data_IF_566113603097
#
_entry.id   IF_566113603097
#
_cell.length_a   1.000
_cell.length_b   1.000
_cell.length_c   1.000
_cell.angle_alpha   90.00
_cell.angle_beta   90.00
_cell.angle_gamma   90.00
#
_symmetry.space_group_name_H-M   'P 1'
#
loop_
_entity.id
_entity.type
_entity.pdbx_description
1 polymer ?
#
# COMPACT_ATOMS: atom_id res chain seq x y z
N UNK A 1 8.38 -6.76 20.00
CA UNK A 1 8.42 -5.36 20.10
C UNK A 1 7.50 -4.35 18.98
N UNK A 2 7.68 -3.06 19.08
CA UNK A 2 6.22 -2.31 18.06
C UNK A 2 7.65 -1.95 17.59
N UNK A 3 7.22 -2.06 16.14
CA UNK A 3 8.26 -2.14 14.93
C UNK A 3 8.79 -0.12 15.27
N UNK A 4 9.74 0.44 14.86
CA UNK A 4 10.12 1.54 14.24
C UNK A 4 8.97 2.36 13.20
N UNK A 5 8.87 3.69 13.57
CA UNK A 5 7.87 4.19 12.42
C UNK A 5 8.55 4.02 10.77
N UNK A 6 9.94 4.01 10.71
CA UNK A 6 10.37 3.41 9.74
C UNK A 6 10.50 2.25 8.90
N UNK A 7 10.73 0.96 10.61
CA UNK A 7 10.17 -0.11 9.56
C UNK A 7 8.72 -0.50 9.72
N UNK A 8 7.95 0.14 10.50
CA UNK A 8 6.36 0.02 10.00
C UNK A 8 6.16 0.65 8.40
N UNK A 9 6.63 1.77 7.88
CA UNK A 9 6.88 2.10 6.45
C UNK A 9 6.86 1.58 5.55
N UNK A 10 8.39 1.15 5.67
CA UNK A 10 8.89 -0.08 5.20
C UNK A 10 7.85 -1.43 4.29
N UNK A 11 8.26 -2.02 5.50
CA UNK A 11 6.65 -2.96 5.59
C UNK A 11 5.44 -2.78 4.79
N UNK A 12 5.12 -1.61 4.59
CA UNK A 12 3.92 -0.73 4.49
C UNK A 12 4.12 -0.94 2.78
N UNK A 13 5.28 -0.21 2.46
CA UNK A 13 5.28 0.01 0.88
C UNK A 13 5.62 -1.41 0.41
N UNK A 14 6.48 -2.51 1.19
CA UNK A 14 6.86 -3.43 0.76
C UNK A 14 5.78 -4.36 0.88
N UNK A 15 4.52 -4.44 1.75
CA UNK A 15 3.76 -5.40 1.24
C UNK A 15 2.59 -4.79 -0.50
N UNK A 16 2.61 -3.38 -0.60
CA UNK A 16 2.09 -3.08 -1.56
C UNK A 16 2.69 -3.49 -2.98
N UNK A 17 3.85 -3.38 -2.81
CA UNK A 17 4.88 -3.61 -4.10
C UNK A 17 4.55 -5.22 -4.51
N UNK A 18 4.59 -6.25 -3.28
CA UNK A 18 4.43 -8.14 -3.13
C UNK A 18 3.20 -8.20 -3.65
N UNK A 19 2.34 -7.27 -3.47
CA UNK A 19 0.57 -7.69 -4.17
C UNK A 19 0.35 -6.93 -5.58
N UNK A 20 1.45 -6.47 -5.91
CA UNK A 20 1.70 -5.72 -7.01
C UNK A 20 1.94 -7.13 -8.17
N UNK A 21 3.16 -7.15 -7.08
CA UNK A 21 3.86 -8.44 -7.94
C UNK A 21 3.25 -9.91 -8.58
N UNK A 22 2.65 -10.02 -7.57
CA UNK A 22 1.61 -11.67 -7.48
C UNK A 22 0.70 -11.09 -7.79
N UNK A 23 -0.11 -10.07 -8.54
CA UNK A 23 -1.33 -10.15 -8.99
C UNK A 23 -2.75 -10.38 -7.61
N UNK A 24 -2.03 -9.93 -6.89
CA UNK A 24 -3.38 -9.36 -4.87
C UNK A 24 -3.56 -7.92 -5.49
N UNK A 25 -4.78 -8.01 -5.18
CA UNK A 25 -5.36 -6.31 -5.19
C UNK A 25 -4.39 -5.51 -4.01
N UNK A 26 -4.62 -4.18 -4.72
CA UNK A 26 -4.09 -3.05 -3.64
C UNK A 26 -4.95 -3.02 -2.38
N UNK A 27 -6.19 -3.28 -2.36
CA UNK A 27 -7.08 -2.71 -1.19
C UNK A 27 -7.92 -4.11 -0.32
N UNK A 28 -7.18 -5.26 -0.46
CA UNK A 28 -8.01 -6.30 0.50
C UNK A 28 -6.78 -7.45 0.71
N UNK A 29 -6.92 -7.66 1.47
CA UNK A 29 -5.48 -8.62 2.15
C UNK A 29 -5.92 -9.85 1.51
N UNK A 30 -6.61 -10.14 1.25
CA UNK A 30 -7.15 -12.08 0.55
C UNK A 30 -8.22 -11.42 -1.39
N UNK A 31 -7.58 -10.53 -1.97
CA UNK A 31 -7.92 -10.21 -3.21
C UNK A 31 -7.20 -10.79 -4.08
N UNK A 32 -7.31 -11.37 -4.83
CA UNK A 32 -6.91 -11.70 -6.62
C UNK A 32 -7.21 -11.23 -6.93
N UNK A 33 -6.24 -10.74 -8.25
CA UNK A 33 -6.82 -10.38 -9.63
C UNK A 33 -7.27 -11.09 -10.68
N UNK A 34 -8.09 -11.63 -11.21
CA UNK A 34 -8.97 -12.21 -11.87
C UNK A 34 -9.10 -12.12 -13.55
N UNK A 35 -8.47 -12.21 -14.39
CA UNK A 35 -8.74 -12.44 -15.82
C UNK A 35 -10.37 -12.43 -15.80
N UNK A 36 -10.62 -11.50 -16.64
CA UNK A 36 -12.41 -11.77 -17.05
C UNK A 36 -12.26 -11.74 -18.41
N UNK A 37 -12.95 -13.34 -18.81
CA UNK A 37 -12.70 -13.78 -19.94
C UNK A 37 -12.73 -12.77 -21.39
N UNK A 38 -11.53 -13.52 -22.12
CA UNK A 38 -11.05 -12.86 -23.13
C UNK A 38 -10.61 -11.51 -23.20
N UNK A 39 -10.18 -10.68 -22.19
CA UNK A 39 -10.01 -9.46 -21.97
C UNK A 39 -8.68 -9.16 -21.19
N UNK A 40 -7.55 -8.36 -21.41
CA UNK A 40 -6.54 -7.90 -20.89
C UNK A 40 -7.21 -6.87 -19.41
N UNK A 41 -8.52 -7.32 -18.77
CA UNK A 41 -8.74 -6.57 -18.07
C UNK A 41 -9.02 -7.83 -16.65
N UNK A 42 -8.39 -7.39 -15.66
CA UNK A 42 -8.10 -7.80 -14.12
C UNK A 42 -8.84 -7.38 -13.31
N UNK A 43 -9.40 -7.99 -12.60
CA UNK A 43 -10.25 -7.79 -11.51
C UNK A 43 -9.99 -8.27 -9.69
N UNK A 44 -10.36 -8.14 -9.01
CA UNK A 44 -10.09 -8.25 -7.65
C UNK A 44 -11.38 -9.16 -7.74
N UNK A 45 -11.29 -10.54 -7.25
CA UNK A 45 -12.42 -11.40 -6.94
C UNK A 45 -13.32 -11.33 -6.20
N UNK A 46 -12.78 -10.17 -5.10
CA UNK A 46 -13.30 -9.90 -3.46
C UNK A 46 -14.10 -8.77 -3.80
N UNK A 47 -13.46 -7.45 -4.13
CA UNK A 47 -14.16 -6.39 -4.11
C UNK A 47 -14.45 -5.88 -5.61
N UNK A 48 -13.64 -6.78 -6.54
CA UNK A 48 -14.43 -6.42 -8.36
C UNK A 48 -13.47 -5.32 -8.45
N UNK A 49 -12.84 -4.49 -8.02
CA UNK A 49 -11.83 -2.98 -8.85
C UNK A 49 -10.96 -3.52 -9.43
N UNK A 50 -10.58 -2.95 -10.38
CA UNK A 50 -9.62 -3.13 -11.31
C UNK A 50 -8.52 -2.87 -10.97
N UNK A 51 -7.56 -3.95 -11.76
CA UNK A 51 -6.23 -3.81 -11.67
C UNK A 51 -5.40 -2.16 -12.41
N UNK A 52 -5.33 -1.38 -11.64
CA UNK A 52 -4.97 -0.26 -12.59
C UNK A 52 -3.64 0.08 -11.56
N UNK A 53 -2.18 0.49 -12.52
CA UNK A 53 -1.52 1.04 -11.55
C UNK A 53 -1.25 2.25 -10.71
N UNK A 54 -2.26 2.55 -11.01
CA UNK A 54 -2.44 4.13 -10.43
C UNK A 54 -3.10 3.76 -9.19
N UNK A 55 -3.96 3.27 -8.59
CA UNK A 55 -4.23 2.45 -7.48
C UNK A 55 -2.93 2.20 -6.96
N UNK A 56 -2.02 1.43 -7.06
CA UNK A 56 -0.78 0.88 -6.23
C UNK A 56 0.05 2.25 -5.71
N UNK A 57 -0.07 2.66 -6.94
CA UNK A 57 0.72 3.89 -6.83
C UNK A 57 0.12 4.95 -5.66
N UNK A 58 -0.71 5.07 -5.98
CA UNK A 58 -1.56 5.93 -4.78
C UNK A 58 -1.52 5.67 -2.99
N UNK A 59 -1.62 3.68 -3.23
CA UNK A 59 -1.64 3.08 -1.95
C UNK A 59 -0.42 3.57 -1.24
N UNK A 60 0.86 3.44 -2.08
CA UNK A 60 2.61 3.83 -2.05
C UNK A 60 2.35 5.18 -0.95
N UNK A 61 1.77 6.38 -2.47
CA UNK A 61 1.52 7.67 -1.69
C UNK A 61 0.59 7.70 -0.12
N UNK A 62 0.37 7.15 0.12
CA UNK A 62 -0.40 6.81 1.32
C UNK A 62 0.26 6.40 2.36
N UNK A 63 1.06 5.58 2.28
CA UNK A 63 2.57 5.42 3.16
C UNK A 63 3.59 6.13 3.33
N UNK A 64 3.65 7.06 2.48
CA UNK A 64 5.00 7.96 2.05
C UNK A 64 4.10 9.39 2.82
N UNK A 65 3.10 9.69 2.70
CA UNK A 65 2.25 10.84 3.66
C UNK A 65 2.24 10.75 4.94
N UNK A 66 1.77 9.44 5.34
CA UNK A 66 1.53 9.11 6.67
C UNK A 66 2.95 8.76 7.22
N UNK A 67 4.20 8.62 6.37
CA UNK A 67 5.14 8.49 7.29
C UNK A 67 5.57 10.27 7.31
N UNK A 68 5.32 11.00 6.53
CA UNK A 68 6.38 12.42 6.28
C UNK A 68 5.57 12.82 7.49
N UNK A 69 3.89 13.56 8.13
CA UNK A 69 3.26 13.78 8.92
C UNK A 69 3.63 13.29 10.39
N UNK A 70 4.36 11.49 10.52
CA UNK A 70 4.11 11.39 12.10
C UNK A 70 5.45 11.28 11.81
N UNK A 71 6.84 11.41 10.89
CA UNK A 71 8.02 12.20 11.29
C UNK A 71 8.50 13.24 11.62
N UNK A 72 7.34 14.51 11.08
CA UNK A 72 7.53 15.86 11.13
C UNK A 72 6.83 15.89 13.14
N UNK A 73 5.88 15.19 12.85
CA UNK A 73 5.35 15.27 14.55
C UNK A 73 6.90 14.76 15.27
N UNK A 74 6.56 13.51 14.82
CA UNK A 74 8.24 13.06 16.42
C UNK A 74 9.16 14.55 16.36
N UNK A 75 9.35 14.88 15.04
CA UNK A 75 10.72 15.89 15.29
C UNK A 75 10.64 17.14 15.90
N UNK A 76 9.25 17.59 16.25
CA UNK A 76 8.65 18.91 16.56
C UNK A 76 8.56 18.88 18.34
N UNK A 77 8.26 16.95 18.39
CA UNK A 77 8.10 16.85 20.36
C UNK A 77 9.41 17.03 20.89
N UNK A 78 10.39 16.61 19.99
CA UNK A 78 12.50 16.45 20.57
C UNK A 78 12.71 18.01 20.40
N UNK A 79 12.06 18.86 20.18
CA UNK A 79 12.45 20.79 19.63
C UNK A 79 12.10 21.20 21.23
N UNK A 80 11.28 20.83 21.83
CA UNK A 80 10.34 21.33 23.28
C UNK A 80 10.63 21.03 24.59
N UNK A 81 11.72 20.04 24.73
CA UNK A 81 12.28 19.71 25.33
C UNK A 81 13.85 19.65 26.18
#
# INVERSE_FOLDING_TARGET
MTPSIQEKFVKDVVKIIDRWSFEQCAFCDEGTMVSIEGMLDFRCSKCGKPMNPINYLGAIAGCVFDYREKHEDSQNQNTND
#
